data_IF_751669358710
#
_entry.id   IF_751669358710
#
_cell.length_a   1.000
_cell.length_b   1.000
_cell.length_c   1.000
_cell.angle_alpha   90.00
_cell.angle_beta   90.00
_cell.angle_gamma   90.00
#
_symmetry.space_group_name_H-M   'P 1'
#
loop_
_entity.id
_entity.type
_entity.pdbx_description
1 polymer ?
#
# COMPACT_ATOMS: atom_id res chain seq x y z
N UNK A 1 -25.38 -0.15 13.46
CA UNK A 1 -25.54 -0.92 11.89
C UNK A 1 -25.79 -1.68 11.97
N UNK A 2 -24.86 -3.06 12.32
CA UNK A 2 -24.64 -4.46 12.15
C UNK A 2 -26.18 -5.22 13.06
N UNK A 3 -26.26 -4.95 14.57
CA UNK A 3 -27.03 -4.81 15.37
C UNK A 3 -29.00 -4.54 14.62
N UNK A 4 -28.98 -3.38 14.06
CA UNK A 4 -29.87 -2.93 13.61
C UNK A 4 -31.08 -4.04 12.40
N UNK A 5 -29.37 -4.36 11.29
CA UNK A 5 -29.36 -5.41 10.05
C UNK A 5 -30.15 -7.05 11.12
N UNK A 6 -29.27 -7.14 11.94
CA UNK A 6 -29.35 -8.79 12.41
C UNK A 6 -31.17 -8.60 13.22
N UNK A 7 -31.39 -7.41 13.21
CA UNK A 7 -33.07 -7.62 14.00
C UNK A 7 -34.46 -7.48 12.38
N UNK A 8 -33.74 -6.77 11.32
CA UNK A 8 -34.72 -6.94 10.21
C UNK A 8 -34.26 -8.34 9.14
N UNK A 9 -33.12 -8.73 9.29
CA UNK A 9 -32.66 -9.58 8.73
C UNK A 9 -32.40 -11.12 9.52
N UNK A 10 -32.99 -11.72 9.69
CA UNK A 10 -33.32 -13.46 9.88
C UNK A 10 -32.10 -14.31 9.75
N UNK A 11 -31.34 -14.03 8.35
CA UNK A 11 -30.33 -14.67 7.95
C UNK A 11 -28.79 -14.27 8.39
N UNK A 12 -28.87 -12.63 9.00
CA UNK A 12 -28.02 -12.61 9.42
C UNK A 12 -27.94 -12.75 11.10
N UNK A 13 -29.37 -13.06 11.86
CA UNK A 13 -29.02 -13.09 13.21
C UNK A 13 -28.96 -14.96 13.35
N UNK A 14 -29.40 -15.60 11.91
CA UNK A 14 -29.22 -16.87 12.42
C UNK A 14 -27.30 -17.27 11.90
N UNK A 15 -26.57 -16.31 11.41
CA UNK A 15 -24.98 -16.45 11.15
C UNK A 15 -24.89 -17.17 9.77
N UNK A 16 -26.02 -17.12 8.92
CA UNK A 16 -25.77 -17.42 7.57
C UNK A 16 -25.27 -16.25 6.47
N UNK A 17 -25.63 -14.99 6.87
CA UNK A 17 -24.97 -14.02 6.55
C UNK A 17 -24.23 -12.96 7.40
N UNK A 18 -22.92 -12.77 7.39
CA UNK A 18 -22.13 -11.88 7.82
C UNK A 18 -21.74 -10.53 7.05
N UNK A 19 -21.88 -9.58 8.22
CA UNK A 19 -21.59 -7.81 7.58
C UNK A 19 -19.68 -8.19 8.28
N UNK A 20 -19.22 -7.92 6.90
CA UNK A 20 -17.39 -8.19 7.12
C UNK A 20 -17.30 -6.64 7.17
N UNK A 21 -18.02 -5.62 6.96
CA UNK A 21 -17.35 -4.15 6.96
C UNK A 21 -18.73 -3.64 7.13
N UNK A 22 -18.43 -2.09 7.87
CA UNK A 22 -19.53 -0.75 7.15
C UNK A 22 -18.36 0.37 7.92
N UNK A 23 -18.68 1.00 6.18
CA UNK A 23 -18.11 2.44 6.47
C UNK A 23 -19.36 3.21 6.47
N UNK A 24 -19.11 4.77 7.26
CA UNK A 24 -20.61 5.47 7.71
C UNK A 24 -20.12 6.98 7.53
N UNK A 25 -20.85 7.37 6.97
CA UNK A 25 -20.97 8.65 7.20
C UNK A 25 -22.31 8.92 7.95
N UNK A 26 -22.70 9.28 9.43
CA UNK A 26 -23.51 9.65 10.01
C UNK A 26 -24.55 10.60 10.00
N UNK A 27 -25.60 10.06 9.73
CA UNK A 27 -26.60 10.48 9.20
C UNK A 27 -27.34 11.42 7.51
N UNK A 28 -26.18 10.71 6.82
CA UNK A 28 -25.80 10.73 5.44
C UNK A 28 -25.92 9.64 4.36
N UNK A 29 -24.96 8.76 4.97
CA UNK A 29 -24.69 7.53 3.80
C UNK A 29 -23.65 6.53 4.66
N UNK A 30 -24.66 5.28 4.49
CA UNK A 30 -22.98 4.11 4.46
C UNK A 30 -23.28 3.20 3.77
N UNK A 31 -21.76 2.47 4.03
CA UNK A 31 -21.90 1.18 2.72
C UNK A 31 -21.72 0.13 3.69
N UNK A 32 -22.07 -0.80 3.12
CA UNK A 32 -22.05 -2.48 4.42
C UNK A 32 -21.68 -3.33 3.29
N UNK A 33 -20.71 -4.07 3.57
CA UNK A 33 -20.32 -4.99 3.21
C UNK A 33 -20.64 -6.60 3.65
N UNK A 34 -21.47 -7.24 2.99
CA UNK A 34 -21.72 -8.74 3.61
C UNK A 34 -21.61 -9.76 2.19
N UNK A 35 -21.35 -11.08 3.28
CA UNK A 35 -20.96 -12.29 3.40
C UNK A 35 -21.90 -13.41 3.08
N UNK A 36 -22.60 -14.74 2.63
CA UNK A 36 -22.92 -15.61 2.55
C UNK A 36 -21.98 -17.00 2.21
N UNK A 37 -22.63 -17.46 3.88
CA UNK A 37 -21.54 -18.87 3.80
C UNK A 37 -21.87 -20.10 2.63
N UNK A 38 -23.71 -19.96 2.50
CA UNK A 38 -24.00 -20.26 1.62
C UNK A 38 -24.19 -19.61 -0.10
N UNK A 39 -24.02 -20.68 -0.61
CA UNK A 39 -23.66 -20.02 -2.26
C UNK A 39 -24.61 -19.88 -2.60
N UNK A 40 -26.14 -20.69 -2.06
CA UNK A 40 -27.30 -20.31 -2.36
C UNK A 40 -28.30 -19.17 -2.06
N UNK A 41 -27.75 -18.29 -1.10
CA UNK A 41 -28.10 -17.03 -0.83
C UNK A 41 -27.37 -16.39 -0.97
N UNK A 42 -28.37 -15.33 -2.16
CA UNK A 42 -27.69 -13.71 -2.35
C UNK A 42 -27.68 -13.25 -0.93
N UNK A 43 -27.00 -12.74 -0.46
CA UNK A 43 -26.53 -11.95 0.44
C UNK A 43 -27.04 -10.73 0.59
N UNK A 44 -26.86 -9.61 -0.59
CA UNK A 44 -27.49 -8.47 -0.75
C UNK A 44 -29.04 -8.68 -1.25
N UNK A 45 -29.75 -9.59 -1.75
CA UNK A 45 -31.08 -9.42 -2.05
C UNK A 45 -31.78 -10.31 -0.99
N UNK A 46 -31.10 -10.90 0.16
CA UNK A 46 -31.57 -11.02 1.59
C UNK A 46 -31.81 -9.63 2.59
N UNK A 47 -30.72 -8.97 2.63
CA UNK A 47 -30.54 -7.76 3.36
C UNK A 47 -31.52 -6.63 2.89
N UNK A 48 -31.41 -6.48 1.48
CA UNK A 48 -32.21 -5.50 1.39
C UNK A 48 -33.89 -5.78 0.82
N UNK A 49 -34.58 -7.06 0.78
CA UNK A 49 -35.76 -8.03 1.26
C UNK A 49 -36.57 -7.37 -0.09
N UNK A 50 -38.00 -7.85 0.39
CA UNK A 50 -39.02 -8.01 -1.17
C UNK A 50 -38.99 -6.37 -0.94
N UNK A 51 -38.81 -5.83 -1.83
CA UNK A 51 -38.88 -4.39 -2.70
C UNK A 51 -38.22 -3.23 -1.88
N UNK A 52 -37.18 -3.60 -1.30
CA UNK A 52 -36.33 -2.59 -0.45
C UNK A 52 -37.07 -2.88 1.24
N UNK A 53 -38.08 -3.59 1.33
CA UNK A 53 -38.37 -3.37 3.25
C UNK A 53 -37.42 -3.77 4.24
N UNK A 54 -36.08 -4.46 3.86
CA UNK A 54 -35.74 -4.08 5.34
C UNK A 54 -34.94 -3.54 5.00
N UNK A 55 -34.03 -2.87 4.19
CA UNK A 55 -33.20 -2.05 4.27
C UNK A 55 -33.94 -0.82 4.63
N UNK A 56 -35.09 -0.66 4.32
CA UNK A 56 -35.71 0.66 4.52
C UNK A 56 -36.55 1.13 5.65
N UNK A 57 -36.52 -0.38 6.16
CA UNK A 57 -36.94 -0.69 8.03
C UNK A 57 -35.59 0.14 8.76
N UNK A 58 -34.50 -0.49 8.33
CA UNK A 58 -32.72 0.27 9.11
C UNK A 58 -32.84 1.69 8.69
N UNK A 59 -32.87 2.08 7.46
CA UNK A 59 -32.99 3.27 7.09
C UNK A 59 -34.01 4.21 7.85
N UNK A 60 -35.31 4.10 7.94
CA UNK A 60 -35.97 5.04 8.89
C UNK A 60 -35.37 4.87 10.29
N UNK A 61 -35.25 3.66 10.95
CA UNK A 61 -34.57 3.79 12.30
C UNK A 61 -33.52 4.69 12.45
N UNK A 62 -32.57 4.94 11.20
CA UNK A 62 -31.35 5.75 11.22
C UNK A 62 -31.82 6.99 10.75
N UNK A 63 -32.98 7.85 10.85
CA UNK A 63 -33.63 9.15 10.36
C UNK A 63 -33.26 9.05 8.82
N UNK A 64 -33.15 8.10 8.08
CA UNK A 64 -32.83 8.54 6.35
C UNK A 64 -31.61 8.08 6.20
N UNK A 65 -30.91 7.69 6.32
CA UNK A 65 -29.73 7.58 5.93
C UNK A 65 -29.76 6.98 5.21
N UNK A 66 -28.96 7.20 4.09
CA UNK A 66 -29.17 6.00 2.78
C UNK A 66 -27.77 4.94 3.02
N UNK A 67 -28.49 3.47 2.56
CA UNK A 67 -27.55 2.80 2.76
C UNK A 67 -27.39 2.01 1.22
N UNK A 68 -26.26 1.99 1.25
CA UNK A 68 -25.45 1.18 -0.07
C UNK A 68 -25.04 -0.49 0.83
N UNK A 69 -25.47 -1.24 0.12
CA UNK A 69 -25.37 -2.90 0.51
C UNK A 69 -24.62 -3.76 -0.50
N UNK A 70 -23.27 -4.24 -0.46
CA UNK A 70 -22.75 -4.74 -1.63
C UNK A 70 -21.85 -5.99 -0.63
N UNK A 71 -21.82 -7.10 -2.09
CA UNK A 71 -21.38 -8.51 -1.96
C UNK A 71 -19.94 -8.30 -1.64
N UNK A 72 -19.39 -8.72 -0.51
CA UNK A 72 -18.19 -9.15 -0.07
C UNK A 72 -17.66 -9.97 -1.24
N UNK A 73 -16.07 -9.41 -1.55
CA UNK A 73 -15.44 -10.66 -2.16
C UNK A 73 -13.85 -10.55 -1.78
N UNK A 74 -13.19 -11.60 -1.83
CA UNK A 74 -11.51 -11.34 -1.46
C UNK A 74 -10.90 -10.98 -2.32
N UNK A 75 -11.56 -10.79 -4.02
CA UNK A 75 -10.45 -10.10 -4.46
C UNK A 75 -10.69 -8.71 -4.44
N UNK A 76 -10.02 -7.44 -4.52
CA UNK A 76 -9.86 -5.98 -3.46
C UNK A 76 -10.29 -5.42 -4.91
N UNK A 77 -10.22 -5.41 -5.71
CA UNK A 77 -10.48 -4.81 -7.42
C UNK A 77 -11.46 -5.12 -7.60
N UNK A 78 -12.04 -6.18 -7.50
CA UNK A 78 -13.81 -6.74 -7.78
C UNK A 78 -14.20 -5.91 -6.44
N UNK A 79 -13.94 -5.73 -5.49
CA UNK A 79 -14.93 -5.19 -4.25
C UNK A 79 -15.02 -3.53 -4.23
N UNK A 80 -13.94 -3.41 -4.70
CA UNK A 80 -13.62 -1.57 -5.08
C UNK A 80 -14.85 -1.16 -5.99
N UNK A 81 -14.70 -1.90 -7.44
CA UNK A 81 -15.78 -1.87 -8.13
C UNK A 81 -17.27 -1.49 -7.97
N UNK A 82 -17.48 -2.68 -7.04
CA UNK A 82 -18.91 -3.11 -6.09
C UNK A 82 -19.19 -1.58 -5.36
N UNK A 83 -17.95 -1.56 -4.49
CA UNK A 83 -18.09 -0.44 -3.76
C UNK A 83 -18.24 1.09 -4.30
N UNK A 84 -17.82 1.51 -5.48
CA UNK A 84 -17.95 2.67 -5.80
C UNK A 84 -19.28 2.91 -7.05
N UNK A 85 -20.20 1.83 -6.96
CA UNK A 85 -21.17 1.47 -7.43
C UNK A 85 -22.12 3.03 -6.74
N UNK A 86 -23.09 3.78 -7.76
CA UNK A 86 -23.19 3.09 -8.76
C UNK A 86 -22.30 3.55 -10.38
N UNK A 87 -21.40 4.01 -10.31
CA UNK A 87 -19.96 4.49 -10.92
C UNK A 87 -19.86 3.25 -11.77
N UNK A 88 -19.44 3.67 -13.32
CA UNK A 88 -19.29 2.58 -13.98
C UNK A 88 -17.41 2.69 -13.91
N UNK A 89 -16.68 1.81 -13.81
CA UNK A 89 -15.20 1.50 -13.68
C UNK A 89 -14.84 0.66 -14.74
N UNK A 90 -13.99 1.28 -15.61
CA UNK A 90 -13.48 0.84 -16.56
C UNK A 90 -12.10 0.00 -16.48
N UNK A 91 -11.09 0.05 -15.68
CA UNK A 91 -9.85 -0.33 -14.94
C UNK A 91 -9.42 0.07 -13.70
N UNK A 92 -9.16 -1.20 -13.37
CA UNK A 92 -8.73 -0.77 -11.68
C UNK A 92 -6.91 -0.89 -11.65
N UNK A 93 -6.00 -0.31 -11.32
CA UNK A 93 -4.93 -0.70 -11.38
C UNK A 93 -4.18 -1.29 -9.76
N UNK A 94 -3.65 -2.15 -9.23
CA UNK A 94 -3.15 -2.47 -7.47
C UNK A 94 -2.13 -2.17 -7.52
N UNK A 95 -1.67 -1.08 -6.78
CA UNK A 95 -0.62 -1.36 -6.05
C UNK A 95 -0.15 -2.07 -4.57
N UNK A 96 0.05 -3.23 -4.45
CA UNK A 96 -0.14 -4.14 -3.42
C UNK A 96 0.79 -3.39 -2.26
N UNK A 97 2.34 -2.93 -2.40
CA UNK A 97 3.24 -2.71 -1.58
C UNK A 97 2.38 -1.55 -0.77
N UNK A 98 1.39 -0.50 -1.17
CA UNK A 98 1.37 0.91 -0.58
C UNK A 98 -0.07 0.95 -0.52
N UNK A 99 -0.83 -0.44 -0.65
CA UNK A 99 -1.96 -0.54 -0.23
C UNK A 99 -3.03 0.03 -0.93
N UNK A 100 -2.77 0.81 -2.30
CA UNK A 100 -3.17 1.34 -2.86
C UNK A 100 -3.77 1.32 -4.58
N UNK A 101 -5.19 1.95 -4.60
CA UNK A 101 -5.76 1.47 -5.76
C UNK A 101 -6.06 2.80 -6.85
N UNK A 102 -5.37 2.72 -8.01
CA UNK A 102 -6.04 3.44 -8.96
C UNK A 102 -7.08 2.83 -9.82
N UNK A 103 -8.63 4.04 -10.04
CA UNK A 103 -9.63 3.16 -10.54
C UNK A 103 -9.89 4.69 -11.72
N UNK A 104 -10.03 3.58 -12.90
CA UNK A 104 -10.55 4.89 -14.03
C UNK A 104 -11.54 4.55 -14.73
N UNK A 105 -12.28 5.38 -14.76
CA UNK A 105 -13.64 6.01 -15.10
C UNK A 105 -13.90 6.89 -16.25
N UNK A 106 -14.70 6.47 -16.93
CA UNK A 106 -15.39 7.55 -18.22
C UNK A 106 -15.44 9.16 -17.42
N UNK A 107 -15.04 9.86 -18.23
CA UNK A 107 -15.54 11.50 -17.82
C UNK A 107 -16.59 11.64 -17.14
N UNK A 108 -17.91 11.05 -17.89
CA UNK A 108 -18.98 11.41 -17.37
C UNK A 108 -19.11 10.79 -16.09
N UNK A 109 -18.32 10.07 -15.83
CA UNK A 109 -18.49 9.14 -14.87
C UNK A 109 -17.79 9.30 -13.14
N UNK A 110 -17.23 9.85 -13.02
CA UNK A 110 -15.96 11.01 -12.14
C UNK A 110 -16.58 11.58 -11.08
N UNK A 111 -17.65 12.69 -11.56
CA UNK A 111 -18.55 12.95 -10.70
C UNK A 111 -19.10 12.28 -9.34
N UNK A 112 -19.37 10.92 -10.25
CA UNK A 112 -20.59 10.03 -9.96
C UNK A 112 -19.40 9.39 -8.82
N UNK A 113 -18.34 8.47 -9.24
CA UNK A 113 -17.19 8.49 -8.48
C UNK A 113 -16.99 8.38 -7.38
N UNK A 114 -16.50 9.46 -7.66
CA UNK A 114 -16.40 10.72 -6.44
C UNK A 114 -17.13 11.11 -5.61
N UNK A 115 -18.43 11.13 -5.61
CA UNK A 115 -19.60 11.55 -5.30
C UNK A 115 -19.18 13.24 -4.74
N UNK A 116 -20.37 13.48 -4.12
CA UNK A 116 -20.37 14.54 -3.40
C UNK A 116 -20.00 15.20 -2.41
N UNK A 117 -18.68 16.11 -2.53
CA UNK A 117 -17.52 16.15 -1.45
C UNK A 117 -16.75 14.65 -1.24
N UNK A 118 -16.55 14.30 -2.03
CA UNK A 118 -15.54 13.20 -1.95
C UNK A 118 -16.20 11.69 -1.04
N UNK A 119 -17.80 11.97 -1.07
CA UNK A 119 -18.37 10.68 -0.24
C UNK A 119 -18.31 9.18 -0.37
N UNK A 120 -18.33 9.50 -1.37
CA UNK A 120 -19.05 7.92 -2.52
C UNK A 120 -17.43 6.81 -2.65
N UNK A 121 -16.02 7.56 -3.19
CA UNK A 121 -14.35 7.46 -2.67
C UNK A 121 -14.30 6.94 -1.20
N UNK A 122 -14.16 8.13 -0.43
CA UNK A 122 -14.17 8.17 1.13
C UNK A 122 -14.83 6.54 1.52
N UNK A 123 -16.14 6.62 1.41
CA UNK A 123 -16.91 5.53 2.42
C UNK A 123 -15.91 3.96 1.42
N UNK A 124 -16.00 4.60 0.02
CA UNK A 124 -15.47 3.15 -0.94
C UNK A 124 -14.04 2.71 0.03
N UNK A 125 -13.28 3.68 0.25
CA UNK A 125 -11.61 3.63 0.91
C UNK A 125 -12.01 2.95 2.45
N UNK A 126 -12.39 3.50 3.13
CA UNK A 126 -12.61 3.11 4.40
C UNK A 126 -13.62 1.78 4.12
N UNK A 127 -14.11 1.83 3.72
CA UNK A 127 -14.78 -0.20 3.84
C UNK A 127 -13.75 -1.26 3.35
N UNK A 128 -13.14 -1.07 2.07
CA UNK A 128 -11.70 -1.38 1.82
C UNK A 128 -10.62 -2.01 2.51
N UNK A 129 -10.63 -0.60 3.50
CA UNK A 129 -9.19 -0.13 3.81
C UNK A 129 -7.85 0.33 2.78
N UNK A 130 -7.94 0.10 1.98
CA UNK A 130 -6.87 0.62 0.31
C UNK A 130 -7.82 2.15 0.16
N UNK A 131 -6.21 2.81 -0.15
CA UNK A 131 -6.73 4.20 -1.08
C UNK A 131 -7.06 3.99 -2.17
N UNK A 132 -7.57 4.55 -2.33
CA UNK A 132 -8.18 4.95 -3.62
C UNK A 132 -8.31 6.09 -4.49
N UNK A 133 -7.25 6.11 -5.72
CA UNK A 133 -7.53 7.05 -6.21
C UNK A 133 -8.16 7.14 -7.47
N UNK A 134 -8.80 8.19 -8.09
CA UNK A 134 -9.87 8.15 -9.17
C UNK A 134 -9.61 8.85 -10.50
N UNK A 135 -9.50 8.47 -11.56
CA UNK A 135 -8.59 8.91 -12.68
C UNK A 135 -9.91 8.67 -13.85
N UNK A 136 -9.91 10.11 -14.53
CA UNK A 136 -10.45 9.27 -15.93
C UNK A 136 -9.35 8.93 -17.11
N UNK A 137 -9.53 8.38 -17.83
CA UNK A 137 -9.26 7.96 -19.15
C UNK A 137 -7.73 8.89 -19.95
N UNK A 138 -8.64 10.21 -19.93
CA UNK A 138 -7.45 10.70 -20.28
C UNK A 138 -6.27 11.48 -19.72
N UNK A 139 -6.35 11.36 -18.40
CA UNK A 139 -5.55 12.03 -17.07
C UNK A 139 -4.79 10.37 -16.99
N UNK A 140 -4.92 9.47 -17.16
CA UNK A 140 -4.29 8.20 -16.69
C UNK A 140 -3.64 8.21 -18.34
N UNK A 141 -3.96 8.18 -19.22
CA UNK A 141 -3.17 8.55 -20.52
C UNK A 141 -1.92 9.30 -20.85
N UNK A 142 -2.39 11.08 -19.86
CA UNK A 142 -1.64 12.04 -19.76
C UNK A 142 -0.10 11.51 -18.81
N UNK A 143 -0.77 11.09 -17.52
CA UNK A 143 0.52 10.59 -16.72
C UNK A 143 1.29 9.22 -16.96
N UNK A 144 0.79 8.49 -17.91
CA UNK A 144 1.94 7.28 -18.19
C UNK A 144 2.52 8.22 -19.68
N UNK A 145 1.54 8.80 -20.45
CA UNK A 145 2.89 9.41 -20.95
C UNK A 145 3.72 10.60 -20.90
N UNK A 146 3.62 11.20 -19.41
CA UNK A 146 4.49 11.96 -18.83
C UNK A 146 5.74 10.83 -18.33
N UNK A 147 4.95 9.69 -17.80
CA UNK A 147 6.08 8.85 -16.96
C UNK A 147 7.23 8.09 -18.00
N UNK A 148 6.49 8.11 -18.42
CA UNK A 148 7.29 7.48 -20.30
C UNK A 148 8.66 8.71 -20.64
N UNK A 149 7.93 9.78 -21.21
CA UNK A 149 8.53 10.95 -21.44
C UNK A 149 9.79 11.00 -20.56
N UNK A 150 9.58 11.13 -19.04
CA UNK A 150 10.70 11.60 -18.15
C UNK A 150 11.18 10.19 -18.27
N UNK A 151 11.11 9.03 -17.86
CA UNK A 151 12.05 7.74 -18.11
C UNK A 151 12.87 8.24 -19.29
N UNK A 152 12.64 7.67 -20.26
CA UNK A 152 13.58 8.13 -21.73
C UNK A 152 14.42 9.33 -21.26
N UNK A 153 13.50 10.75 -21.05
CA UNK A 153 15.01 11.75 -20.79
C UNK A 153 16.22 11.38 -19.97
N UNK A 154 15.31 10.73 -18.31
CA UNK A 154 16.68 10.16 -17.34
C UNK A 154 17.45 9.42 -18.52
N UNK A 155 17.22 8.07 -19.62
CA UNK A 155 18.07 7.36 -20.05
C UNK A 155 19.22 8.23 -20.98
N UNK A 156 17.98 8.91 -21.23
CA UNK A 156 19.10 9.75 -22.42
C UNK A 156 20.64 10.84 -21.89
N UNK A 157 19.61 11.60 -21.37
CA UNK A 157 20.87 12.41 -20.18
C UNK A 157 21.86 11.38 -19.18
N UNK A 158 21.36 10.20 -19.01
CA UNK A 158 22.50 9.40 -18.01
C UNK A 158 23.27 8.40 -18.80
N UNK A 159 22.90 7.86 -19.71
CA UNK A 159 23.38 6.88 -20.65
C UNK A 159 24.17 7.30 -21.73
N UNK A 160 23.72 8.85 -22.21
CA UNK A 160 23.97 9.48 -23.53
C UNK A 160 23.96 8.66 -24.75
N UNK A 161 22.33 7.91 -25.02
CA UNK A 161 21.94 7.39 -26.00
C UNK A 161 21.37 8.21 -26.66
N UNK A 162 20.60 7.99 -27.45
CA UNK A 162 19.66 8.87 -28.77
C UNK A 162 18.34 7.82 -28.00
N UNK A 163 17.63 9.14 -28.53
CA UNK A 163 15.86 9.08 -28.01
C UNK A 163 15.50 7.74 -28.56
N UNK A 164 15.82 7.07 -29.72
CA UNK A 164 15.37 5.38 -30.07
C UNK A 164 15.40 4.78 -29.07
N UNK A 165 16.87 4.91 -28.65
CA UNK A 165 17.48 3.32 -27.43
C UNK A 165 16.94 3.87 -26.23
N UNK A 166 16.79 4.87 -25.90
CA UNK A 166 16.37 5.25 -24.37
C UNK A 166 14.55 4.69 -24.84
N UNK A 167 14.25 4.71 -25.71
CA UNK A 167 12.48 4.56 -25.45
C UNK A 167 12.20 3.25 -25.29
N UNK A 168 13.65 2.37 -26.58
CA UNK A 168 13.77 0.88 -26.28
C UNK A 168 13.65 0.02 -24.32
N UNK A 169 14.61 0.81 -24.06
CA UNK A 169 14.59 0.57 -22.86
C UNK A 169 13.58 0.95 -21.69
N UNK A 170 12.62 2.15 -22.04
CA UNK A 170 11.26 2.10 -21.32
C UNK A 170 10.59 1.15 -21.11
N UNK A 171 10.17 0.89 -22.98
CA UNK A 171 9.58 -0.42 -23.56
C UNK A 171 9.68 -1.26 -22.81
N UNK A 172 10.80 -2.01 -22.96
CA UNK A 172 11.19 -3.41 -22.14
C UNK A 172 11.34 -3.47 -20.88
N UNK A 173 10.54 -2.58 -20.17
CA UNK A 173 10.30 -1.94 -18.86
C UNK A 173 11.49 -1.41 -17.79
N UNK A 174 12.49 -0.91 -18.00
CA UNK A 174 13.34 -0.57 -17.60
C UNK A 174 13.00 1.10 -16.78
N UNK A 175 13.25 1.12 -15.61
CA UNK A 175 12.64 2.49 -14.30
C UNK A 175 13.74 3.41 -14.41
N UNK A 176 14.74 2.61 -14.06
CA UNK A 176 16.35 3.32 -13.21
C UNK A 176 17.33 2.99 -14.39
N UNK A 177 18.38 3.24 -13.50
CA UNK A 177 19.43 3.47 -14.23
C UNK A 177 20.21 2.35 -13.25
N UNK A 178 20.19 2.20 -11.96
CA UNK A 178 20.25 0.31 -11.25
C UNK A 178 20.09 -0.57 -11.87
N UNK A 179 18.54 -0.66 -12.31
CA UNK A 179 18.20 -1.88 -12.91
C UNK A 179 19.25 -2.13 -14.14
N UNK A 180 19.53 -0.84 -15.40
CA UNK A 180 20.44 -1.44 -16.52
C UNK A 180 21.94 -1.65 -16.18
N UNK A 181 22.05 -0.95 -14.93
CA UNK A 181 23.39 -1.77 -14.45
C UNK A 181 23.78 -2.59 -13.85
N UNK A 182 22.45 -3.29 -13.46
CA UNK A 182 22.47 -4.50 -12.49
C UNK A 182 22.47 -5.83 -13.29
N UNK A 183 21.26 -5.68 -14.66
CA UNK A 183 20.80 -6.80 -15.17
C UNK A 183 22.06 -7.42 -15.51
N UNK A 184 21.44 -8.58 -15.98
CA UNK A 184 22.38 -9.47 -16.90
C UNK A 184 22.73 -9.02 -18.42
N UNK A 185 24.13 -8.73 -18.83
CA UNK A 185 23.92 -8.29 -20.28
C UNK A 185 23.20 -9.18 -21.09
N UNK A 186 22.83 -10.17 -21.50
CA UNK A 186 22.31 -11.58 -22.18
C UNK A 186 20.67 -10.63 -22.35
N UNK A 187 19.83 -10.17 -21.03
CA UNK A 187 19.10 -9.09 -21.37
C UNK A 187 18.76 -7.92 -22.05
N UNK A 188 19.94 -7.37 -22.10
CA UNK A 188 20.06 -6.21 -22.65
C UNK A 188 20.41 -6.21 -24.66
N UNK A 189 20.89 -7.64 -24.73
CA UNK A 189 21.30 -8.08 -25.73
C UNK A 189 20.28 -8.65 -26.53
N UNK A 190 18.76 -9.23 -25.58
CA UNK A 190 17.64 -9.62 -26.70
C UNK A 190 16.74 -8.54 -26.91
N UNK A 191 17.26 -7.31 -26.31
CA UNK A 191 16.04 -6.19 -26.84
C UNK A 191 16.24 -6.27 -28.66
N UNK A 192 15.40 -5.73 -28.81
CA UNK A 192 15.39 -5.29 -30.56
C UNK A 192 15.97 -4.61 -30.96
N UNK A 193 17.24 -4.37 -31.74
CA UNK A 193 17.67 -3.26 -31.52
C UNK A 193 19.56 -2.88 -31.39
N UNK A 194 19.53 -4.00 -30.47
CA UNK A 194 21.12 -4.00 -29.40
C UNK A 194 21.48 -4.84 -29.76
N UNK A 195 22.61 -4.67 -29.79
CA UNK A 195 24.06 -6.25 -30.44
C UNK A 195 25.05 -6.13 -28.66
N UNK A 196 25.57 -6.77 -28.34
CA UNK A 196 26.57 -7.38 -27.54
C UNK A 196 27.36 -5.89 -27.06
N UNK A 197 27.63 -5.11 -28.34
CA UNK A 197 29.01 -3.87 -28.00
C UNK A 197 28.26 -3.04 -27.66
N UNK A 198 27.08 -2.51 -28.08
CA UNK A 198 25.99 -1.11 -27.53
C UNK A 198 25.51 -1.35 -26.14
N UNK A 199 25.41 -2.97 -26.05
CA UNK A 199 24.84 -3.32 -24.76
C UNK A 199 25.91 -2.75 -23.37
N UNK A 200 26.85 -3.35 -23.70
CA UNK A 200 28.13 -3.40 -23.06
C UNK A 200 28.82 -1.80 -22.83
N UNK A 201 28.79 -1.19 -23.86
CA UNK A 201 28.51 0.07 -23.61
C UNK A 201 27.83 1.24 -22.48
N UNK A 202 26.52 0.57 -22.80
CA UNK A 202 25.20 1.03 -21.71
C UNK A 202 25.39 0.76 -20.56
N UNK A 203 25.56 -0.49 -20.24
CA UNK A 203 25.92 -1.15 -18.84
C UNK A 203 27.08 -0.19 -18.17
N UNK A 204 28.21 -0.19 -19.33
CA UNK A 204 29.74 0.95 -18.58
C UNK A 204 28.76 2.87 -18.29
N UNK A 205 28.66 2.68 -19.12
CA UNK A 205 27.67 4.44 -19.02
C UNK A 205 26.74 4.13 -17.95
N UNK A 206 25.93 3.27 -17.89
CA UNK A 206 25.09 3.51 -16.12
C UNK A 206 25.91 2.88 -15.01
N UNK A 207 26.69 2.21 -15.21
CA UNK A 207 27.95 2.35 -13.57
C UNK A 207 28.19 3.38 -14.17
N UNK A 208 28.92 3.99 -14.67
CA UNK A 208 29.94 5.16 -14.64
C UNK A 208 28.88 6.63 -14.08
N UNK A 209 27.69 6.30 -14.87
CA UNK A 209 26.88 7.91 -14.23
C UNK A 209 26.60 6.86 -12.36
N UNK A 210 25.93 5.75 -12.38
CA UNK A 210 26.03 5.60 -10.40
C UNK A 210 27.21 6.40 -10.25
N UNK A 211 28.38 5.97 -10.63
CA UNK A 211 29.51 6.15 -9.53
C UNK A 211 29.80 7.69 -9.51
N UNK A 212 30.01 8.11 -10.53
CA UNK A 212 29.56 9.94 -10.38
C UNK A 212 28.39 10.26 -9.55
N UNK A 213 27.39 9.72 -9.56
CA UNK A 213 26.04 10.44 -8.61
C UNK A 213 26.54 9.94 -7.28
N UNK A 214 27.05 8.76 -7.21
CA UNK A 214 27.45 8.59 -5.88
C UNK A 214 28.72 9.60 -5.00
N UNK A 215 29.63 9.90 -5.86
CA UNK A 215 30.60 10.75 -5.72
C UNK A 215 29.99 11.80 -5.71
N UNK A 216 28.92 12.65 -6.13
CA UNK A 216 28.75 13.60 -5.79
C UNK A 216 27.39 14.04 -4.54
N UNK A 217 26.90 12.73 -4.14
CA UNK A 217 25.92 12.53 -3.15
C UNK A 217 26.79 12.56 -1.68
N UNK A 218 28.24 11.91 -1.80
CA UNK A 218 29.25 11.71 -1.15
C UNK A 218 29.64 13.24 -0.70
N UNK A 219 30.35 14.12 -1.61
CA UNK A 219 30.45 15.37 -1.19
C UNK A 219 29.33 16.12 -0.72
N UNK A 220 28.46 16.00 -1.25
CA UNK A 220 27.24 16.67 -0.53
C UNK A 220 26.92 16.42 0.69
N UNK A 221 27.18 15.20 1.34
CA UNK A 221 27.29 14.93 2.37
C UNK A 221 27.96 14.95 3.51
N UNK A 222 29.22 15.15 3.04
CA UNK A 222 30.51 15.82 3.63
C UNK A 222 30.18 17.59 3.65
N UNK A 223 29.74 18.12 3.14
CA UNK A 223 29.33 19.69 2.89
C UNK A 223 28.55 19.52 3.85
N UNK A 224 27.45 19.09 4.21
CA UNK A 224 26.39 19.05 4.99
C UNK A 224 26.54 18.75 6.63
N UNK A 225 27.93 18.08 6.96
CA UNK A 225 28.53 17.38 7.96
C UNK A 225 27.64 16.59 8.67
N UNK A 226 27.34 15.57 8.11
CA UNK A 226 26.54 14.69 8.12
C UNK A 226 27.33 13.41 8.78
N UNK A 227 27.27 12.63 9.55
CA UNK A 227 28.40 11.94 10.59
C UNK A 227 28.02 10.34 9.64
N UNK A 228 29.65 9.65 9.95
CA UNK A 228 29.47 8.79 9.26
C UNK A 228 28.41 7.27 10.31
N UNK A 229 27.91 7.58 11.46
CA UNK A 229 27.03 6.83 12.38
C UNK A 229 25.46 7.04 11.70
N UNK A 230 25.27 8.12 10.81
CA UNK A 230 24.14 8.03 10.15
C UNK A 230 23.98 6.54 8.87
N UNK A 231 25.17 6.41 8.40
CA UNK A 231 25.60 5.44 7.46
C UNK A 231 25.08 4.25 7.98
N UNK A 232 25.33 3.65 9.06
CA UNK A 232 25.50 2.39 9.74
C UNK A 232 23.86 1.93 9.25
N UNK A 233 23.01 2.21 9.24
CA UNK A 233 21.24 2.30 8.75
C UNK A 233 21.52 1.74 7.46
N UNK A 234 21.71 0.67 7.20
CA UNK A 234 21.91 0.11 5.77
C UNK A 234 20.40 0.31 4.62
N UNK A 235 19.44 0.55 5.81
CA UNK A 235 17.83 0.96 4.90
C UNK A 235 17.62 2.13 4.23
N UNK A 236 18.59 3.37 4.85
CA UNK A 236 18.40 4.97 4.06
C UNK A 236 19.30 4.95 3.36
N UNK A 237 18.91 4.98 2.25
CA UNK A 237 19.46 5.67 1.36
C UNK A 237 20.58 6.67 1.35
N UNK A 238 21.62 7.15 0.18
CA UNK A 238 22.08 8.24 0.29
C UNK A 238 21.33 9.42 0.39
N UNK A 239 20.25 9.45 -0.78
CA UNK A 239 19.59 10.51 -0.81
C UNK A 239 18.58 10.97 0.26
N UNK A 240 18.19 9.73 0.84
CA UNK A 240 17.39 10.26 2.09
C UNK A 240 18.39 11.14 3.00
N UNK A 241 19.68 10.51 2.98
CA UNK A 241 21.13 10.77 4.08
C UNK A 241 20.98 12.28 3.92
N UNK A 242 20.96 13.06 2.82
CA UNK A 242 21.21 14.39 2.28
C UNK A 242 19.94 14.84 2.75
N UNK A 243 18.91 14.76 2.74
CA UNK A 243 17.83 15.21 2.75
C UNK A 243 17.44 15.44 4.16
N UNK A 244 17.92 14.72 5.27
CA UNK A 244 18.15 14.82 6.25
C UNK A 244 18.99 15.51 6.78
N UNK A 245 20.08 15.73 6.59
CA UNK A 245 21.52 16.50 6.50
C UNK A 245 20.97 18.16 6.07
N UNK A 246 20.27 17.85 4.73
CA UNK A 246 19.33 19.41 4.47
C UNK A 246 18.81 20.16 5.60
N UNK A 247 17.83 19.14 6.65
CA UNK A 247 16.75 19.35 7.71
C UNK A 247 17.53 19.28 9.20
N UNK A 248 19.28 19.66 9.34
CA UNK A 248 20.01 19.54 10.36
C UNK A 248 20.08 18.27 10.79
N UNK A 249 18.91 17.02 10.79
CA UNK A 249 19.47 15.50 10.96
C UNK A 249 20.81 15.25 10.36
N UNK A 250 21.84 15.14 11.30
CA UNK A 250 23.08 14.68 10.95
C UNK A 250 23.24 14.04 11.48
N UNK A 251 23.45 13.47 12.51
CA UNK A 251 23.66 12.07 13.28
C UNK A 251 22.78 11.15 13.37
N UNK A 252 23.36 9.69 13.68
CA UNK A 252 22.22 8.27 14.38
C UNK A 252 21.21 9.21 15.46
N UNK A 253 22.27 10.31 16.11
CA UNK A 253 21.28 10.35 17.73
C UNK A 253 20.04 11.34 17.14
N UNK A 254 20.25 12.35 16.42
CA UNK A 254 19.56 13.35 15.72
C UNK A 254 18.26 12.16 14.97
N UNK A 255 18.58 11.76 14.46
CA UNK A 255 17.45 10.62 13.49
C UNK A 255 16.90 9.91 14.44
N UNK A 256 17.24 9.20 15.59
CA UNK A 256 16.30 8.70 16.62
C UNK A 256 15.74 9.55 17.44
N UNK A 257 15.74 10.83 17.67
CA UNK A 257 14.68 11.91 18.39
C UNK A 257 13.53 12.50 17.54
N UNK A 258 13.84 12.20 16.11
CA UNK A 258 12.62 12.24 15.04
C UNK A 258 11.92 11.38 16.01
N UNK A 259 10.25 12.13 15.23
CA UNK A 259 9.07 11.48 15.34
C UNK A 259 8.45 11.07 13.81
N UNK A 260 7.69 10.21 13.61
CA UNK A 260 7.31 9.66 12.66
C UNK A 260 6.57 10.47 11.42
N UNK A 261 6.03 11.76 12.18
CA UNK A 261 5.33 12.59 11.45
C UNK A 261 6.31 13.73 11.12
N UNK A 262 7.31 13.92 11.47
CA UNK A 262 9.17 14.43 11.17
C UNK A 262 9.29 13.96 9.63
N UNK A 263 9.59 12.41 9.94
CA UNK A 263 9.72 12.15 8.67
C UNK A 263 8.95 12.38 7.28
N UNK A 264 7.56 11.88 7.83
CA UNK A 264 6.56 11.50 6.65
C UNK A 264 4.99 12.49 6.12
N UNK A 265 5.32 13.61 7.39
CA UNK A 265 4.65 14.95 6.89
C UNK A 265 3.29 14.47 8.24
N UNK A 266 2.33 15.76 8.28
CA UNK A 266 1.50 15.54 9.32
C UNK A 266 0.74 16.17 8.94
N UNK A 267 -1.21 15.89 8.69
CA UNK A 267 -2.29 16.71 8.10
C UNK A 267 -2.53 17.20 9.99
N UNK A 268 -3.18 18.62 9.92
CA UNK A 268 -3.32 19.40 11.12
C UNK A 268 -5.13 20.10 10.60
N UNK A 269 -5.71 20.26 10.94
CA UNK A 269 -7.35 20.78 10.50
C UNK A 269 -7.34 22.31 11.83
N UNK A 270 -7.30 23.53 11.09
CA UNK A 270 -6.88 24.80 12.29
C UNK A 270 -7.96 25.15 11.01
N UNK A 271 -8.93 25.89 12.22
CA UNK A 271 -10.55 26.70 11.38
C UNK A 271 -11.50 25.84 10.59
N UNK A 272 -11.07 24.77 10.28
CA UNK A 272 -11.90 23.47 9.56
C UNK A 272 -11.32 23.51 8.61
N UNK A 273 -10.21 23.84 7.74
CA UNK A 273 -9.48 23.92 6.47
C UNK A 273 -8.26 22.81 7.20
N UNK A 274 -7.91 21.61 6.16
CA UNK A 274 -7.06 21.00 6.03
C UNK A 274 -5.41 21.62 5.74
N UNK A 275 -4.54 21.79 7.19
CA UNK A 275 -3.41 22.02 6.09
C UNK A 275 -2.67 20.86 6.48
N UNK A 276 -1.29 21.13 5.54
CA UNK A 276 -0.60 19.96 5.26
C UNK A 276 0.91 20.05 5.61
N UNK A 277 1.28 19.73 6.66
CA UNK A 277 2.54 19.94 7.02
C UNK A 277 3.83 18.55 6.21
N UNK A 278 4.74 19.53 5.78
CA UNK A 278 5.41 18.36 4.59
C UNK A 278 6.53 17.70 5.70
N UNK A 279 6.86 16.51 5.37
CA UNK A 279 8.28 15.83 6.68
C UNK A 279 9.52 15.67 5.56
N UNK A 280 10.69 15.52 6.47
CA UNK A 280 11.57 14.83 5.29
C UNK A 280 11.83 14.33 4.82
N UNK A 281 11.34 13.35 4.64
CA UNK A 281 11.44 12.04 3.81
C UNK A 281 9.93 12.37 2.79
N UNK A 282 9.26 12.86 3.28
CA UNK A 282 7.71 12.51 2.27
C UNK A 282 8.11 12.38 0.55
N UNK A 283 8.93 12.78 0.32
CA UNK A 283 9.26 12.68 -1.27
C UNK A 283 10.06 11.13 -1.64
N UNK A 284 10.16 10.58 -0.25
CA UNK A 284 10.38 8.85 -0.47
C UNK A 284 9.09 8.04 -0.61
N UNK A 285 7.72 8.68 -0.10
CA UNK A 285 6.52 7.78 0.02
C UNK A 285 6.76 6.99 0.56
N UNK A 286 7.26 6.89 2.13
CA UNK A 286 7.40 5.75 3.43
C UNK A 286 6.01 5.63 3.88
N UNK A 287 5.40 4.57 4.09
CA UNK A 287 4.59 4.03 5.36
C UNK A 287 4.55 4.63 6.20
N UNK A 288 3.96 5.05 7.43
CA UNK A 288 4.06 5.17 8.43
C UNK A 288 4.56 3.87 9.50
N UNK A 289 4.73 3.05 9.30
CA UNK A 289 5.11 2.02 9.76
C UNK A 289 6.59 2.00 9.48
N UNK A 290 6.97 1.77 8.26
CA UNK A 290 8.23 1.70 7.94
C UNK A 290 9.01 3.09 8.58
N UNK A 291 8.73 4.06 8.27
CA UNK A 291 9.16 5.27 9.27
C UNK A 291 9.29 4.96 10.69
N UNK A 292 8.65 4.53 11.42
CA UNK A 292 8.74 4.07 12.70
C UNK A 292 9.66 3.03 13.00
N UNK A 293 9.47 2.25 12.01
CA UNK A 293 10.89 0.90 12.29
C UNK A 293 11.89 1.66 12.05
N UNK A 294 12.24 2.36 11.07
CA UNK A 294 13.86 3.31 10.98
C UNK A 294 14.12 3.69 12.44
N UNK A 295 13.00 4.29 12.57
CA UNK A 295 13.18 5.37 14.04
C UNK A 295 13.50 4.31 15.34
N UNK A 296 12.41 3.50 15.24
CA UNK A 296 12.75 2.29 16.37
C UNK A 296 14.10 1.57 16.17
N UNK A 297 14.54 1.62 14.61
CA UNK A 297 16.31 0.73 14.28
C UNK A 297 17.11 1.64 14.77
N UNK A 298 16.86 2.61 14.23
CA UNK A 298 18.24 3.90 14.77
C UNK A 298 18.05 4.27 16.76
N UNK A 299 16.83 3.65 17.64
CA UNK A 299 16.82 3.76 18.63
C UNK A 299 17.59 2.38 19.26
N UNK A 300 17.37 1.42 18.69
CA UNK A 300 18.35 0.23 19.42
C UNK A 300 19.66 0.37 19.37
N UNK A 301 19.98 0.99 17.82
CA UNK A 301 21.80 1.13 17.60
C UNK A 301 21.98 2.00 18.48
N UNK A 302 21.89 3.16 19.08
CA UNK A 302 22.19 4.43 20.33
C UNK A 302 21.78 3.95 21.83
N UNK A 303 21.06 2.60 22.00
CA UNK A 303 20.86 2.18 23.08
C UNK A 303 19.70 2.87 23.90
N UNK A 304 19.01 3.65 23.55
CA UNK A 304 17.85 3.95 24.09
C UNK A 304 16.85 3.02 24.29
N UNK A 305 16.60 1.91 23.63
CA UNK A 305 15.70 0.78 23.92
C UNK A 305 16.52 -0.68 23.64
N UNK A 306 16.25 -0.89 24.92
CA UNK A 306 17.26 -2.35 24.94
C UNK A 306 16.44 -3.71 23.89
N UNK A 307 17.37 -3.98 23.16
CA UNK A 307 16.89 -5.05 22.44
C UNK A 307 15.96 -6.43 23.51
N UNK A 308 14.96 -6.84 22.75
CA UNK A 308 14.04 -7.86 23.09
C UNK A 308 14.67 -9.20 22.55
N UNK A 309 15.56 -9.44 23.93
CA UNK A 309 16.17 -11.17 23.81
C UNK A 309 14.66 -11.96 23.49
N UNK A 310 14.43 -12.19 22.19
CA UNK A 310 13.53 -13.37 21.89
C UNK A 310 14.58 -14.81 22.64
N UNK A 311 14.32 -14.92 24.00
CA UNK A 311 14.97 -15.98 24.23
C UNK A 311 14.18 -17.09 23.41
N UNK A 312 14.76 -18.06 22.44
CA UNK A 312 13.92 -19.21 21.53
C UNK A 312 13.92 -19.81 22.78
N UNK A 313 12.68 -20.00 23.18
CA UNK A 313 12.10 -20.86 23.80
C UNK A 313 12.47 -22.96 23.06
N UNK A 314 13.97 -23.00 23.09
CA UNK A 314 14.07 -24.25 22.73
C UNK A 314 13.24 -25.17 23.40
N UNK A 315 12.14 -25.46 23.08
CA UNK A 315 11.17 -26.78 23.87
C UNK A 315 12.60 -28.22 23.70
N UNK A 316 13.00 -28.64 24.64
CA UNK A 316 13.81 -30.04 24.21
C UNK A 316 12.26 -30.94 24.06
N UNK A 317 11.68 -31.29 22.91
CA UNK A 317 11.36 -32.56 22.92
C UNK A 317 11.92 -33.76 23.01
N UNK A 318 12.71 -34.03 24.67
CA UNK A 318 13.19 -35.22 25.32
C UNK A 318 12.04 -35.09 26.46
N UNK A 319 11.23 -36.03 26.66
CA UNK A 319 11.23 -36.83 27.69
C UNK A 319 9.46 -37.57 27.83
N UNK A 320 9.03 -38.31 26.60
CA UNK A 320 8.04 -39.05 27.29
C UNK A 320 8.12 -40.53 26.55
N UNK A 321 9.17 -41.26 26.50
CA UNK A 321 8.92 -42.77 26.11
C UNK A 321 9.60 -43.05 27.74
N UNK A 322 8.57 -44.06 28.91
CA UNK A 322 8.61 -44.99 29.77
C UNK A 322 7.43 -45.54 30.10
N UNK A 323 7.15 -46.23 29.57
CA UNK A 323 6.42 -47.69 29.89
C UNK A 323 5.41 -47.46 31.17
N UNK A 324 4.51 -48.07 30.86
CA UNK A 324 3.95 -49.00 32.44
C UNK A 324 3.23 -50.00 31.35
N UNK A 325 3.82 -50.88 31.71
CA UNK A 325 2.40 -52.32 31.21
C UNK A 325 1.80 -52.43 32.79
N UNK A 326 0.53 -52.25 32.82
CA UNK A 326 -0.07 -53.12 34.13
C UNK A 326 -1.38 -53.67 33.70
N UNK A 327 -1.15 -54.65 34.28
CA UNK A 327 -2.49 -55.67 33.52
C UNK A 327 -3.67 -55.73 34.29
N UNK A 328 -4.72 -56.13 33.49
CA UNK A 328 -6.12 -55.95 33.11
C UNK A 328 -6.72 -57.53 34.48
N UNK A 329 -6.82 -57.20 35.53
CA UNK A 329 -7.30 -58.69 36.05
C UNK A 329 -8.87 -58.65 36.63
N UNK A 330 -9.90 -58.58 35.89
CA UNK A 330 -10.95 -59.25 36.20
C UNK A 330 -12.01 -59.34 34.82
N UNK A 331 -11.52 -60.64 34.32
CA UNK A 331 -12.98 -61.53 33.70
C UNK A 331 -13.35 -61.81 34.70
N UNK A 332 -14.58 -62.04 34.62
CA UNK A 332 -15.80 -63.15 34.91
C UNK A 332 -17.23 -62.20 35.46
N UNK A 333 -18.50 -62.61 34.72
CA UNK A 333 -19.21 -63.10 35.49
C UNK A 333 -20.57 -62.57 35.23
N UNK A 334 -21.05 -62.99 34.08
CA UNK A 334 -22.98 -63.08 33.98
C UNK A 334 -23.55 -62.26 32.73
#
# INVERSE_FOLDING_TARGET
MANLFAQEVPEIYDGIIEIIGVARDPGSRAKIAVFSKETSIDPVGACVGMRGSRVQAVVNELQGEKIDILSWTDNIADFVVKALQPAEVQKVVLYDEDERLEVVVPEEQLSLAIGRRGQNVRLASELSGWEIDILTEDQESERRQNEFQERTNLFIEALDVDELLAQLLVTEGFSEIEEVAMVEIDEIINIAGFDEETAQEIQARANDYLEKENLLLEEKRKDLKVQDDLMEMEELSMKMIIKLGENDVKSLEDFAYCSTDDLIGWDEYIDGEKTHESGILESFDLSEDYANELIMKARKLIGIIEEDIIEEDNFDEEDKLESDDNEDPFSEGK
#
